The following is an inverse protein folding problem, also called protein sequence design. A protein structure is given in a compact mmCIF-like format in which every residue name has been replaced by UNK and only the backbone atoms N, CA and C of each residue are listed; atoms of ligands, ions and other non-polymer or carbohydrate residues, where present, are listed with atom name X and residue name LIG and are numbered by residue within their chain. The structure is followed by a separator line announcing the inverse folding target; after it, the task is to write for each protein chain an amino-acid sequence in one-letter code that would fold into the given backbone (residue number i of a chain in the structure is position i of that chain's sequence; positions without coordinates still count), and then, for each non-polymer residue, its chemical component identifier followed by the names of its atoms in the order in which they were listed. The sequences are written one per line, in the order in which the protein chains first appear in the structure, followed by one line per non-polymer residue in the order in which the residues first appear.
data_IF_217966456111
#
_entry.id   IF_217966456111
#
_cell.length_a   1.000
_cell.length_b   1.000
_cell.length_c   1.000
_cell.angle_alpha   90.00
_cell.angle_beta   90.00
_cell.angle_gamma   90.00
#
_symmetry.space_group_name_H-M   'P 1'
#
loop_
_entity.id
_entity.type
_entity.pdbx_description
1 polymer ?
#
# COMPACT_ATOMS: atom_id res chain seq x y z
N UNK A 1 1.62 21.79 -42.46
CA UNK A 1 1.72 20.72 -41.75
C UNK A 1 2.34 20.60 -40.81
N UNK A 2 1.07 20.46 -39.49
CA UNK A 2 0.85 20.45 -38.21
C UNK A 2 0.40 18.99 -37.51
N UNK A 3 1.56 18.46 -37.07
CA UNK A 3 1.03 16.95 -36.18
C UNK A 3 0.22 17.19 -35.43
N UNK A 4 -1.20 16.56 -34.96
CA UNK A 4 -1.30 16.46 -33.75
C UNK A 4 -0.55 15.65 -32.34
N UNK A 5 0.04 16.43 -31.77
CA UNK A 5 0.39 15.56 -30.90
C UNK A 5 -0.95 15.17 -29.88
N UNK A 6 -1.24 13.98 -29.79
CA UNK A 6 -1.82 13.24 -29.38
C UNK A 6 -1.03 12.84 -28.05
N UNK A 7 -1.27 13.44 -26.90
CA UNK A 7 -1.05 12.96 -25.71
C UNK A 7 -2.36 12.01 -25.26
N UNK A 8 -1.85 10.68 -26.03
CA UNK A 8 -3.29 10.17 -25.42
C UNK A 8 -2.63 9.92 -23.73
N UNK A 9 -3.98 10.75 -23.43
CA UNK A 9 -4.35 10.30 -21.61
C UNK A 9 -4.72 8.66 -21.52
N UNK A 10 -4.10 7.96 -21.25
CA UNK A 10 -3.83 6.44 -21.05
C UNK A 10 -4.78 6.49 -20.11
N UNK A 11 -5.89 6.54 -20.15
CA UNK A 11 -7.30 5.94 -19.39
C UNK A 11 -7.50 4.30 -19.87
N UNK A 12 -6.86 3.99 -20.63
CA UNK A 12 -6.91 2.29 -21.17
C UNK A 12 -6.49 1.68 -19.65
N UNK A 13 -7.30 0.76 -19.27
CA UNK A 13 -7.00 0.21 -17.69
C UNK A 13 -6.18 -1.18 -18.26
N UNK A 14 -5.97 -1.36 -19.43
CA UNK A 14 -5.14 -2.58 -19.76
C UNK A 14 -3.26 -1.97 -19.89
N UNK A 15 -3.60 -0.62 -20.43
CA UNK A 15 -1.75 0.33 -20.75
C UNK A 15 -1.74 0.50 -19.37
N UNK A 16 -2.62 1.00 -18.70
CA UNK A 16 -2.24 1.46 -17.17
C UNK A 16 -1.49 0.47 -16.48
N UNK A 17 -2.48 -1.12 -16.40
CA UNK A 17 -2.02 -2.33 -15.93
C UNK A 17 -0.69 -2.43 -16.00
N UNK A 18 -0.56 -2.72 -17.75
CA UNK A 18 0.79 -2.65 -18.46
C UNK A 18 2.16 -1.65 -18.01
N UNK A 19 1.84 -0.66 -17.67
CA UNK A 19 3.22 0.23 -17.57
C UNK A 19 2.89 -0.05 -16.10
N UNK A 20 2.11 -0.02 -15.37
CA UNK A 20 2.06 -0.26 -13.40
C UNK A 20 3.41 -1.61 -13.47
N UNK A 21 2.90 -2.49 -13.95
CA UNK A 21 3.46 -3.80 -14.25
C UNK A 21 4.80 -3.68 -14.62
N UNK A 22 5.37 -2.49 -15.51
CA UNK A 22 6.98 -2.69 -15.96
C UNK A 22 7.64 -1.59 -14.83
N UNK A 23 6.88 -1.17 -14.04
CA UNK A 23 7.56 0.06 -13.37
C UNK A 23 7.35 -1.39 -11.43
N UNK A 24 6.36 -2.17 -11.29
CA UNK A 24 6.14 -3.53 -10.62
C UNK A 24 7.80 -4.45 -10.77
N UNK A 25 8.03 -4.86 -12.29
CA UNK A 25 8.88 -5.94 -12.57
C UNK A 25 10.44 -5.25 -12.44
N UNK A 26 10.52 -3.97 -12.47
CA UNK A 26 11.90 -2.75 -12.38
C UNK A 26 12.04 -3.31 -11.07
N UNK A 27 11.07 -2.71 -10.00
CA UNK A 27 11.02 -2.57 -8.77
C UNK A 27 11.59 -3.96 -7.97
N UNK A 28 11.24 -5.40 -8.80
CA UNK A 28 11.21 -6.79 -7.90
C UNK A 28 12.56 -6.88 -8.56
N UNK A 29 13.38 -6.60 -9.76
CA UNK A 29 14.65 -6.56 -9.91
C UNK A 29 15.54 -5.95 -8.72
N UNK A 30 15.54 -4.74 -8.90
CA UNK A 30 16.27 -4.05 -7.89
C UNK A 30 16.59 -4.92 -6.39
N UNK A 31 15.21 -5.01 -5.88
CA UNK A 31 15.17 -5.47 -4.54
C UNK A 31 15.74 -6.78 -4.87
N UNK A 32 16.10 -7.55 -5.49
CA UNK A 32 16.91 -8.60 -5.59
C UNK A 32 18.37 -8.22 -5.62
N UNK A 33 18.47 -7.26 -6.35
CA UNK A 33 20.03 -6.70 -6.60
C UNK A 33 20.68 -6.50 -5.30
N UNK A 34 20.30 -6.22 -3.86
CA UNK A 34 20.08 -5.62 -2.82
C UNK A 34 20.25 -6.41 -1.85
N UNK A 35 21.65 -6.83 -1.52
CA UNK A 35 21.73 -8.05 -0.66
C UNK A 35 20.92 -8.06 0.55
N UNK A 36 20.09 -6.39 1.21
CA UNK A 36 19.90 -6.54 2.41
C UNK A 36 18.23 -5.89 1.51
N UNK A 37 17.31 -6.42 1.24
CA UNK A 37 15.87 -6.01 1.52
C UNK A 37 14.84 -5.37 2.20
N UNK A 38 15.82 -4.92 3.42
CA UNK A 38 15.15 -4.72 4.31
C UNK A 38 15.67 -2.66 4.39
N UNK A 39 16.42 -2.14 3.18
CA UNK A 39 16.88 -1.13 3.00
C UNK A 39 16.18 -0.69 1.92
N UNK A 40 14.76 -0.96 1.89
CA UNK A 40 14.01 -0.53 0.46
C UNK A 40 13.86 1.17 0.56
N UNK A 41 15.11 1.63 -0.17
CA UNK A 41 15.26 3.08 -0.17
C UNK A 41 13.65 3.70 -0.95
N UNK A 42 13.43 5.04 -0.54
CA UNK A 42 12.04 6.10 -1.00
C UNK A 42 12.33 5.61 -3.02
N UNK A 43 13.61 5.92 -3.06
CA UNK A 43 14.46 6.17 -4.45
C UNK A 43 14.01 4.79 -5.59
N UNK A 44 13.63 3.58 -4.65
CA UNK A 44 13.21 2.47 -5.35
C UNK A 44 11.67 2.32 -5.32
N UNK A 45 10.69 3.10 -4.37
CA UNK A 45 9.31 2.77 -4.72
C UNK A 45 8.77 3.84 -4.82
N UNK A 46 9.99 5.28 -5.43
CA UNK A 46 9.41 6.77 -5.69
C UNK A 46 8.11 6.41 -7.29
N UNK A 47 9.29 5.56 -8.34
CA UNK A 47 8.32 5.75 -9.89
C UNK A 47 6.78 5.41 -9.29
N UNK A 48 6.45 4.30 -8.21
CA UNK A 48 5.27 3.67 -7.95
C UNK A 48 4.68 4.65 -7.24
N UNK A 49 5.30 5.11 -6.16
CA UNK A 49 4.53 6.23 -5.02
C UNK A 49 3.85 7.52 -5.65
N UNK A 50 4.55 7.73 -7.19
CA UNK A 50 4.19 8.74 -7.70
C UNK A 50 3.38 8.97 -8.12
N UNK A 51 2.84 7.33 -8.79
CA UNK A 51 1.70 6.98 -9.18
C UNK A 51 0.21 6.77 -8.48
N UNK A 52 0.75 6.44 -7.29
CA UNK A 52 0.00 6.58 -5.91
C UNK A 52 -0.82 8.20 -5.67
N UNK A 53 -0.10 8.66 -6.11
CA UNK A 53 -0.82 10.32 -6.27
C UNK A 53 -1.02 10.53 -7.08
N UNK A 54 -1.26 9.90 -8.30
CA UNK A 54 -1.56 10.43 -9.66
C UNK A 54 -3.57 10.66 -9.21
N UNK A 55 -3.68 12.09 -9.94
CA UNK A 55 -4.91 12.38 -10.39
C UNK A 55 -5.74 11.56 -10.95
N UNK A 56 -5.26 10.36 -11.35
CA UNK A 56 -6.14 9.59 -12.71
C UNK A 56 -6.40 8.50 -11.54
N UNK A 57 -8.09 7.67 -11.05
CA UNK A 57 -8.47 7.88 -10.42
C UNK A 57 -7.82 5.53 -10.73
N UNK A 58 -7.83 5.30 -11.70
CA UNK A 58 -7.28 4.13 -12.20
C UNK A 58 -5.84 3.71 -12.01
N UNK A 59 -5.14 4.93 -12.50
CA UNK A 59 -3.70 4.80 -12.30
C UNK A 59 -3.19 4.57 -10.46
N UNK A 60 -3.89 5.45 -9.92
CA UNK A 60 -3.80 5.73 -8.28
C UNK A 60 -4.44 4.36 -7.62
N UNK A 61 -5.31 3.80 -8.26
CA UNK A 61 -5.74 2.45 -7.46
C UNK A 61 -4.79 1.42 -7.87
N UNK A 62 -4.61 1.52 -9.38
CA UNK A 62 -3.41 0.16 -9.66
C UNK A 62 -2.21 -0.02 -8.95
N UNK A 63 -1.56 1.27 -8.55
CA UNK A 63 -0.66 1.67 -8.35
C UNK A 63 -0.61 1.03 -6.66
N UNK A 64 -1.53 1.72 -6.00
CA UNK A 64 -1.89 1.21 -4.63
C UNK A 64 -2.51 -0.46 -4.74
N UNK A 65 -2.70 -1.20 -5.36
CA UNK A 65 -3.11 -2.66 -5.94
C UNK A 65 -1.68 -3.49 -5.87
N UNK A 66 -1.17 -2.79 -6.35
CA UNK A 66 0.58 -3.12 -7.14
C UNK A 66 1.50 -2.73 -5.94
N UNK A 67 1.48 -1.82 -4.92
CA UNK A 67 2.03 -2.22 -3.56
C UNK A 67 1.72 -3.03 -2.48
N UNK A 68 0.28 -3.34 -2.50
CA UNK A 68 -0.20 -4.48 -1.87
C UNK A 68 0.38 -5.95 -2.15
N UNK A 69 0.88 -5.83 -3.24
CA UNK A 69 1.04 -7.22 -4.20
C UNK A 69 2.81 -7.54 -3.52
N UNK A 70 3.16 -6.25 -3.77
CA UNK A 70 4.82 -6.67 -3.18
C UNK A 70 5.07 -6.49 -2.02
N UNK A 71 4.01 -6.58 -0.96
CA UNK A 71 4.40 -6.51 0.41
C UNK A 71 3.60 -7.92 0.56
N UNK A 72 2.65 -8.46 -0.13
CA UNK A 72 2.10 -10.24 -0.20
C UNK A 72 3.07 -10.97 -0.61
N UNK A 73 4.20 -10.46 -1.90
CA UNK A 73 4.86 -11.74 -2.55
C UNK A 73 6.15 -11.05 -1.84
N UNK A 74 5.99 -10.77 -0.37
CA UNK A 74 7.58 -10.43 0.70
C UNK A 74 8.30 -9.97 -0.31
N UNK A 75 8.45 -8.91 -0.97
CA UNK A 75 9.79 -8.04 -2.03
C UNK A 75 9.59 -6.74 -1.13
N UNK A 76 8.27 -6.67 -0.09
CA UNK A 76 8.60 -5.02 0.52
C UNK A 76 7.87 -5.47 2.18
N UNK A 77 8.33 -5.32 3.12
CA UNK A 77 8.17 -5.51 4.52
C UNK A 77 7.25 -4.36 4.70
N UNK A 78 5.70 -5.00 5.62
CA UNK A 78 5.22 -4.33 5.95
C UNK A 78 5.07 -2.72 6.69
N UNK A 79 5.83 -2.44 8.10
CA UNK A 79 5.87 -1.23 8.08
C UNK A 79 6.75 -0.18 7.31
N UNK A 80 8.13 -0.16 6.73
CA UNK A 80 8.29 0.64 5.38
C UNK A 80 7.62 0.68 4.58
N UNK A 81 7.05 -0.11 3.93
CA UNK A 81 5.49 0.18 3.40
C UNK A 81 4.01 1.09 3.62
N UNK A 82 3.98 0.43 4.67
CA UNK A 82 2.66 1.69 5.31
C UNK A 82 3.42 3.17 5.39
N UNK A 83 5.29 3.57 6.23
CA UNK A 83 5.38 4.45 6.69
C UNK A 83 5.57 5.53 5.50
N UNK A 84 6.12 5.08 3.93
CA UNK A 84 6.36 5.25 2.55
C UNK A 84 4.83 6.11 2.21
N UNK A 85 3.76 5.41 2.34
CA UNK A 85 2.88 5.53 2.01
C UNK A 85 1.50 6.85 3.09
N UNK A 86 2.02 6.53 4.16
CA UNK A 86 2.00 8.09 5.32
C UNK A 86 2.70 9.23 4.68
N UNK A 87 3.69 9.24 4.45
CA UNK A 87 4.75 10.53 4.05
C UNK A 87 3.68 10.98 2.58
N UNK A 88 3.06 10.76 2.15
CA UNK A 88 2.32 10.97 1.28
C UNK A 88 1.07 11.48 0.96
N UNK A 89 0.06 10.96 2.15
CA UNK A 89 -0.73 11.18 2.22
C UNK A 89 -1.61 12.41 2.11
N UNK A 90 -0.41 13.70 2.61
CA UNK A 90 -0.91 15.01 1.82
C UNK A 90 -1.37 15.43 0.56
N UNK A 91 -0.47 14.59 -0.52
CA UNK A 91 -0.71 14.70 -2.11
C UNK A 91 -1.57 13.59 -2.62
N UNK A 92 -2.04 12.54 -2.19
CA UNK A 92 -2.77 11.77 -2.29
C UNK A 92 -4.18 11.93 -2.27
N UNK A 93 -4.65 11.86 -3.47
CA UNK A 93 -6.63 12.27 -3.88
C UNK A 93 -7.58 11.14 -3.63
N UNK A 94 -6.55 9.69 -3.85
CA UNK A 94 -7.81 8.79 -3.91
C UNK A 94 -7.46 7.77 -2.33
N UNK A 95 -8.03 8.93 -1.26
CA UNK A 95 -7.88 8.32 0.17
C UNK A 95 -8.79 7.04 0.23
N UNK A 96 -9.75 6.47 -0.76
CA UNK A 96 -10.54 5.03 -0.73
C UNK A 96 -8.94 3.89 -0.47
N UNK A 97 -8.12 3.96 -1.66
CA UNK A 97 -7.22 3.12 -2.16
C UNK A 97 -6.53 3.29 -1.22
N UNK A 98 -5.91 4.66 -0.49
CA UNK A 98 -4.55 4.47 0.48
C UNK A 98 -5.26 3.88 1.89
N UNK A 99 -6.66 4.28 2.07
CA UNK A 99 -6.53 3.44 3.55
C UNK A 99 -7.04 2.25 2.90
N UNK A 100 -7.44 1.89 1.69
CA UNK A 100 -7.91 0.25 1.40
C UNK A 100 -6.34 -0.82 1.66
N UNK A 101 -5.61 0.25 1.10
CA UNK A 101 -4.05 -0.42 0.83
C UNK A 101 -3.45 -0.81 2.04
N UNK A 102 -3.17 0.54 2.90
CA UNK A 102 -2.90 0.33 4.61
C UNK A 102 -3.59 -0.56 5.49
N UNK A 103 -5.12 -0.83 4.84
CA UNK A 103 -5.48 -1.90 5.69
C UNK A 103 -5.24 -3.18 5.50
N UNK A 104 -5.02 -3.74 4.15
CA UNK A 104 -4.48 -4.85 3.26
C UNK A 104 -2.94 -4.82 3.73
N UNK A 105 -2.37 -3.54 4.28
CA UNK A 105 -0.71 -4.11 4.36
C UNK A 105 -0.64 -4.45 5.97
N UNK A 106 -1.83 -4.03 6.86
CA UNK A 106 -1.92 -4.84 8.23
C UNK A 106 -1.80 -5.59 8.50
N UNK A 107 -3.46 -6.25 7.72
CA UNK A 107 -3.80 -7.47 7.49
C UNK A 107 -2.84 -8.65 7.38
N UNK A 108 -1.58 -8.17 6.16
CA UNK A 108 -0.36 -8.93 6.38
C UNK A 108 0.45 -9.16 6.93
N UNK A 109 0.48 -7.96 8.29
CA UNK A 109 1.03 -8.05 9.16
C UNK A 109 0.65 -8.67 9.99
N UNK A 110 -0.33 -8.66 10.35
CA UNK A 110 -1.29 -9.32 11.40
C UNK A 110 -0.83 -11.08 10.98
N UNK A 111 -1.63 -11.49 9.86
CA UNK A 111 -0.82 -12.77 9.49
C UNK A 111 0.19 -13.42 9.87
N UNK A 112 1.11 -12.27 9.60
CA UNK A 112 2.34 -12.68 9.77
C UNK A 112 3.10 -13.18 11.58
N UNK A 113 1.96 -12.12 12.12
CA UNK A 113 2.12 -12.71 13.33
C UNK A 113 1.24 -13.83 14.67
N UNK A 114 0.25 -14.24 13.38
CA UNK A 114 -0.35 -15.57 13.77
C UNK A 114 0.20 -16.62 13.42
N UNK A 115 1.44 -16.51 12.20
CA UNK A 115 1.61 -17.93 11.84
C UNK A 115 3.24 -18.32 12.81
N UNK A 116 3.64 -17.25 13.03
CA UNK A 116 4.98 -17.28 14.09
C UNK A 116 3.95 -17.72 15.42
N UNK A 117 2.94 -17.59 16.11
CA UNK A 117 2.19 -17.60 17.24
C UNK A 117 2.76 -16.89 18.15
N UNK A 118 3.23 -15.55 17.67
CA UNK A 118 3.89 -14.18 18.78
C UNK A 118 2.91 -13.46 19.10
N UNK A 119 2.86 -13.15 20.29
CA UNK A 119 2.02 -11.97 20.49
C UNK A 119 1.82 -10.62 20.15
N UNK A 120 0.92 -10.36 19.18
CA UNK A 120 0.80 -9.25 18.28
C UNK A 120 1.42 -7.57 19.25
N UNK A 121 2.37 -7.31 18.66
CA UNK A 121 2.36 -5.66 19.78
C UNK A 121 2.60 -4.35 18.44
N UNK A 122 1.47 -3.70 18.66
CA UNK A 122 0.74 -2.24 17.70
C UNK A 122 1.56 -1.11 18.15
N UNK A 123 2.98 -0.93 17.21
CA UNK A 123 3.96 -0.14 17.00
C UNK A 123 3.36 1.53 17.04
N UNK A 124 1.62 1.85 16.60
CA UNK A 124 1.61 3.03 16.94
C UNK A 124 0.19 3.43 18.01
N UNK A 125 0.95 4.88 17.92
CA UNK A 125 -0.69 5.06 19.33
C UNK A 125 -1.48 6.48 18.84
N UNK A 126 -2.00 6.89 19.77
CA UNK A 126 -3.11 7.92 19.46
C UNK A 126 -2.26 9.49 18.82
N UNK A 127 -0.67 9.32 19.53
CA UNK A 127 -0.31 10.67 19.21
C UNK A 127 0.92 9.96 18.48
N UNK A 128 2.15 10.28 18.78
CA UNK A 128 3.52 9.95 18.31
C UNK A 128 3.86 8.04 18.39
N UNK A 129 4.32 7.46 17.58
CA UNK A 129 3.76 7.48 16.09
C UNK A 129 2.45 7.32 15.87
N UNK A 130 1.92 8.53 15.19
CA UNK A 130 0.49 8.55 14.98
C UNK A 130 -0.61 7.10 14.41
N UNK A 131 -1.33 6.34 14.97
CA UNK A 131 -2.17 5.19 13.92
C UNK A 131 -2.24 5.99 12.20
N UNK A 132 -1.66 5.32 11.26
CA UNK A 132 -2.01 5.63 10.15
C UNK A 132 -3.51 6.07 9.41
N UNK A 133 -4.24 5.29 10.11
CA UNK A 133 -5.81 5.55 10.05
C UNK A 133 -6.79 6.57 10.47
N UNK A 134 -5.44 7.00 11.95
CA UNK A 134 -6.11 8.24 12.87
C UNK A 134 -5.63 9.47 11.73
N UNK A 135 -4.43 9.24 11.19
CA UNK A 135 -3.99 10.33 9.86
C UNK A 135 -4.67 10.62 8.93
N UNK A 136 -5.19 9.50 8.47
CA UNK A 136 -6.30 9.78 7.58
C UNK A 136 -7.18 10.59 8.08
N UNK A 137 -8.38 9.85 8.86
CA UNK A 137 -9.06 10.78 9.28
C UNK A 137 -8.99 12.26 9.88
N UNK A 138 -7.79 12.97 10.33
CA UNK A 138 -7.26 14.14 10.60
C UNK A 138 -7.14 14.54 9.05
N UNK A 139 -6.58 14.33 8.02
CA UNK A 139 -6.94 15.26 6.74
C UNK A 139 -7.64 14.43 5.77
N UNK A 140 -8.48 13.70 5.80
CA UNK A 140 -9.84 13.56 4.90
C UNK A 140 -11.23 12.88 5.92
N UNK A 141 -11.56 13.96 6.72
CA UNK A 141 -12.81 13.20 7.80
C UNK A 141 -13.57 12.82 6.86
N UNK A 142 -14.42 13.20 5.58
CA UNK A 142 -15.16 12.43 5.11
C UNK A 142 -15.35 10.64 4.61
N UNK A 143 -14.01 10.17 5.22
CA UNK A 143 -13.73 9.11 5.00
C UNK A 143 -14.03 8.21 5.76
N UNK A 144 -14.59 8.81 7.15
CA UNK A 144 -14.92 8.01 7.90
C UNK A 144 -15.55 6.26 8.23
N UNK A 145 -16.59 6.75 6.93
CA UNK A 145 -17.14 5.20 6.51
C UNK A 145 -16.22 3.94 6.20
N UNK A 146 -15.36 4.77 4.99
CA UNK A 146 -14.57 3.90 4.46
C UNK A 146 -13.42 3.08 5.82
N UNK A 147 -13.07 4.11 6.51
CA UNK A 147 -11.64 3.69 7.25
C UNK A 147 -12.92 2.81 8.64
N UNK A 148 -13.95 3.30 8.95
CA UNK A 148 -14.93 1.97 9.89
C UNK A 148 -14.99 0.82 8.83
N UNK A 149 -15.48 1.26 7.87
CA UNK A 149 -15.34 -0.33 6.99
C UNK A 149 -14.61 -1.14 6.72
N UNK A 150 -13.07 -0.76 7.14
CA UNK A 150 -11.75 -1.66 6.93
C UNK A 150 -11.38 -2.06 8.37
N UNK A 151 -11.73 -1.35 8.82
CA UNK A 151 -11.33 -2.10 10.26
C UNK A 151 -12.49 -3.17 10.63
N UNK A 152 -13.42 -3.16 10.41
CA UNK A 152 -14.40 -4.29 10.71
C UNK A 152 -14.37 -5.23 9.94
N UNK A 153 -13.06 -4.69 8.89
CA UNK A 153 -13.04 -6.29 7.66
C UNK A 153 -11.68 -6.44 8.15
N UNK A 154 -10.73 -6.03 8.71
CA UNK A 154 -9.50 -6.17 9.81
C UNK A 154 -9.60 -7.20 10.95
N UNK A 155 -10.89 -6.74 11.60
CA UNK A 155 -11.31 -7.64 12.73
C UNK A 155 -12.21 -9.04 12.75
N UNK A 156 -12.50 -9.29 11.27
CA UNK A 156 -12.84 -10.40 10.82
C UNK A 156 -12.23 -11.70 11.22
N UNK A 157 -12.48 -12.60 11.92
CA UNK A 157 -11.43 -14.14 12.15
C UNK A 157 -11.19 -14.30 10.43
N UNK A 158 -10.10 -14.27 10.45
CA UNK A 158 -9.47 -15.41 8.75
C UNK A 158 -9.40 -16.30 10.23
N UNK A 159 -10.22 -17.28 9.67
CA UNK A 159 -9.76 -19.31 10.05
C UNK A 159 -8.51 -20.00 10.06
N UNK A 160 -8.12 -19.30 10.80
CA UNK A 160 -6.26 -20.06 11.91
C UNK A 160 -7.03 -21.09 12.41
N UNK A 161 -6.20 -22.43 11.82
CA UNK A 161 -6.61 -23.92 12.70
C UNK A 161 -5.38 -23.86 13.59
N UNK A 162 -4.49 -22.67 13.63
CA UNK A 162 -3.00 -23.29 14.33
C UNK A 162 -2.87 -22.46 14.99
N UNK A 163 -2.93 -22.72 16.42
CA UNK A 163 -1.99 -21.65 17.73
C UNK A 163 -2.70 -23.24 18.55
N UNK A 164 -2.38 -24.55 18.67
CA UNK A 164 -2.81 -25.48 19.72
C UNK A 164 -1.80 -25.24 20.25
N UNK A 165 -1.87 -24.50 21.73
CA UNK A 165 -0.63 -24.14 22.40
C UNK A 165 -1.23 -26.05 23.28
N UNK A 166 0.20 -26.81 23.08
CA UNK A 166 0.63 -28.05 24.24
C UNK A 166 1.80 -27.70 25.01
#
# INVERSE_FOLDING_TARGET
MTAPQLKVEINNPVLIGHKIGKIVESIKTKIREIDDPANIQSSILDPLLVNCTSDNIHISSTAFQSLVYLVEAKYLKCLPAVSEVVSKLGAIKNYISATTTISAIFREEMKLWEDSCSTYNCKYSLQAPQHPLITILLLKPDSWRHVIRQMTLMLRPTKSEYCTIL
#
